data_IF_854473592401
#
_entry.id   IF_854473592401
#
_cell.length_a   1.000
_cell.length_b   1.000
_cell.length_c   1.000
_cell.angle_alpha   90.00
_cell.angle_beta   90.00
_cell.angle_gamma   90.00
#
_symmetry.space_group_name_H-M   'P 1'
#
loop_
_entity.id
_entity.type
_entity.pdbx_description
1 polymer ?
#
# COMPACT_ATOMS: atom_id res chain seq x y z
N UNK A 1 35.72 37.22 -12.80
CA UNK A 1 35.27 37.92 -11.72
C UNK A 1 33.59 38.28 -11.41
N UNK A 2 33.05 37.16 -10.80
CA UNK A 2 31.82 36.99 -10.02
C UNK A 2 31.36 37.57 -9.21
N UNK A 3 29.89 38.39 -10.09
CA UNK A 3 29.53 39.95 -9.44
C UNK A 3 29.23 39.78 -8.00
N UNK A 4 29.92 40.81 -6.39
CA UNK A 4 29.18 40.52 -5.45
C UNK A 4 27.56 40.33 -5.39
N UNK A 5 27.04 40.65 -6.04
CA UNK A 5 25.56 40.09 -6.28
C UNK A 5 25.22 39.05 -5.82
N UNK A 6 25.89 38.24 -6.97
CA UNK A 6 25.83 36.56 -6.77
C UNK A 6 25.87 35.93 -5.59
N UNK A 7 27.60 36.48 -5.02
CA UNK A 7 27.48 36.02 -3.61
C UNK A 7 26.22 36.35 -2.50
N UNK A 8 25.98 37.61 -2.24
CA UNK A 8 25.03 37.85 -1.66
C UNK A 8 24.11 37.39 -1.69
N UNK A 9 22.93 37.06 -2.74
CA UNK A 9 21.63 36.51 -3.29
C UNK A 9 22.33 34.39 -2.94
N UNK A 10 23.67 34.30 -2.52
CA UNK A 10 23.64 32.79 -2.59
C UNK A 10 23.80 32.76 -0.54
N UNK A 11 24.16 33.70 -0.01
CA UNK A 11 24.34 33.70 1.15
C UNK A 11 22.72 34.10 1.99
N UNK A 12 22.56 34.65 1.67
CA UNK A 12 20.81 35.45 1.24
C UNK A 12 19.89 33.97 1.19
N UNK A 13 19.94 33.10 0.32
CA UNK A 13 19.66 31.87 0.53
C UNK A 13 19.15 30.25 1.02
N UNK A 14 20.82 30.66 1.51
CA UNK A 14 21.06 29.39 2.83
C UNK A 14 21.25 30.14 4.47
N UNK A 15 21.01 31.65 4.41
CA UNK A 15 20.75 32.14 5.58
C UNK A 15 19.40 31.63 5.97
N UNK A 16 18.16 31.93 4.79
CA UNK A 16 16.75 31.73 4.66
C UNK A 16 16.70 29.94 5.10
N UNK A 17 17.09 28.80 4.27
CA UNK A 17 17.55 27.96 4.72
C UNK A 17 17.47 27.38 5.82
N UNK A 18 18.54 27.75 6.72
CA UNK A 18 19.09 27.34 7.75
C UNK A 18 18.09 27.84 8.92
N UNK A 19 17.76 29.44 8.65
CA UNK A 19 16.41 29.74 9.47
C UNK A 19 15.11 29.04 9.60
N UNK A 20 14.82 28.51 8.46
CA UNK A 20 13.59 27.75 8.06
C UNK A 20 13.93 26.47 9.15
N UNK A 21 15.21 25.45 9.41
CA UNK A 21 15.40 24.05 9.83
C UNK A 21 15.58 24.81 10.88
N UNK A 22 16.00 25.67 11.63
CA UNK A 22 16.39 26.16 13.19
C UNK A 22 15.06 26.53 13.81
N UNK A 23 13.82 26.83 12.75
CA UNK A 23 12.64 27.10 13.55
C UNK A 23 11.93 25.72 13.57
N UNK A 24 11.63 25.06 12.85
CA UNK A 24 11.52 23.21 12.42
C UNK A 24 12.18 22.47 13.59
N UNK A 25 13.29 22.63 14.12
CA UNK A 25 14.25 22.16 15.47
C UNK A 25 13.63 22.95 16.43
N UNK A 26 13.61 23.68 16.90
CA UNK A 26 13.20 24.59 17.72
C UNK A 26 11.37 23.93 17.70
N UNK A 27 10.68 24.23 17.27
CA UNK A 27 9.13 23.56 17.28
C UNK A 27 9.08 22.06 18.13
N UNK A 28 10.19 21.35 17.04
CA UNK A 28 10.55 19.77 17.25
C UNK A 28 10.98 19.69 19.05
N UNK A 29 12.04 20.61 19.20
CA UNK A 29 12.80 21.20 21.01
C UNK A 29 11.35 21.12 21.35
N UNK A 30 10.57 22.00 21.19
CA UNK A 30 9.78 22.77 22.39
C UNK A 30 8.43 21.91 22.72
N UNK A 31 7.98 20.70 21.63
CA UNK A 31 7.18 19.75 21.80
C UNK A 31 8.13 18.74 22.70
N UNK A 32 9.61 18.28 23.05
CA UNK A 32 9.65 17.45 23.37
C UNK A 32 9.81 17.82 25.20
N UNK A 33 9.83 19.25 25.61
CA UNK A 33 10.04 19.60 25.95
C UNK A 33 8.70 20.02 27.09
N UNK A 34 7.59 20.21 26.20
CA UNK A 34 6.12 19.76 27.14
C UNK A 34 5.50 18.45 27.27
N UNK A 35 6.44 17.61 27.69
CA UNK A 35 5.75 16.03 27.91
C UNK A 35 6.06 15.93 29.04
N UNK A 36 5.53 16.62 30.18
CA UNK A 36 5.59 16.53 31.62
C UNK A 36 4.15 17.18 31.93
N UNK A 37 3.32 16.27 32.18
CA UNK A 37 2.32 16.61 33.00
C UNK A 37 0.89 17.32 32.62
N UNK A 38 0.05 16.51 31.92
CA UNK A 38 -1.38 16.98 32.00
C UNK A 38 -2.31 15.87 30.74
N UNK A 39 -2.77 14.88 31.31
CA UNK A 39 -4.22 14.93 30.13
C UNK A 39 -4.97 14.95 29.58
N UNK A 40 -4.58 16.20 28.79
CA UNK A 40 -5.57 16.72 27.79
C UNK A 40 -4.92 15.63 26.63
N UNK A 41 -5.70 14.26 26.07
CA UNK A 41 -5.51 14.05 24.90
C UNK A 41 -6.01 14.98 24.09
N UNK A 42 -4.40 15.43 23.35
CA UNK A 42 -4.36 16.20 22.21
C UNK A 42 -4.77 15.21 20.94
N UNK A 43 -6.28 15.80 20.54
CA UNK A 43 -7.16 14.87 19.48
C UNK A 43 -5.84 14.84 17.99
N UNK A 44 -5.77 14.15 17.88
CA UNK A 44 -4.37 14.00 16.59
C UNK A 44 -4.87 14.48 15.53
N UNK A 45 -3.83 15.84 14.99
CA UNK A 45 -4.45 17.03 14.06
C UNK A 45 -4.33 16.03 12.82
N UNK A 46 -5.94 16.05 12.12
CA UNK A 46 -5.96 15.23 11.21
C UNK A 46 -5.33 15.40 10.15
N UNK A 47 -4.10 15.07 9.94
CA UNK A 47 -3.01 15.40 8.76
C UNK A 47 -4.37 14.93 7.53
N UNK A 48 -4.39 15.82 6.78
CA UNK A 48 -5.08 15.64 5.60
C UNK A 48 -4.11 14.52 4.66
N UNK A 49 -4.83 13.52 3.47
CA UNK A 49 -4.19 12.81 2.81
C UNK A 49 -2.55 13.39 2.20
N UNK A 50 -2.75 14.66 1.77
CA UNK A 50 -1.89 15.24 0.88
C UNK A 50 -0.32 15.32 1.69
N UNK A 51 -1.19 16.14 2.60
CA UNK A 51 0.47 16.01 4.14
C UNK A 51 0.84 14.81 4.41
N UNK A 52 -0.17 14.00 4.46
CA UNK A 52 0.72 12.41 4.86
C UNK A 52 1.49 11.75 3.82
N UNK A 53 1.01 11.77 2.11
CA UNK A 53 1.60 11.86 1.24
C UNK A 53 3.11 12.13 0.88
N UNK A 54 3.18 13.73 1.10
CA UNK A 54 4.18 14.62 1.47
C UNK A 54 5.45 13.89 2.47
N UNK A 55 4.59 13.71 3.33
CA UNK A 55 5.79 13.28 4.66
C UNK A 55 6.37 12.10 4.64
N UNK A 56 6.02 10.80 3.65
CA UNK A 56 6.37 9.35 3.48
C UNK A 56 8.15 9.32 3.45
N UNK A 57 8.58 8.75 5.03
CA UNK A 57 9.62 8.57 4.79
C UNK A 57 10.94 9.67 5.05
N UNK A 58 10.47 10.79 5.28
CA UNK A 58 10.46 11.89 5.47
C UNK A 58 10.99 11.89 6.98
N UNK A 59 12.74 12.03 7.52
CA UNK A 59 12.67 12.14 8.94
C UNK A 59 13.21 10.80 9.65
N UNK A 60 13.10 9.60 8.65
CA UNK A 60 13.25 8.51 9.54
C UNK A 60 14.51 7.72 9.37
N UNK A 61 15.44 8.44 8.99
CA UNK A 61 17.12 7.74 9.62
C UNK A 61 17.68 8.62 10.20
N UNK A 62 17.47 7.78 12.03
CA UNK A 62 17.96 8.18 12.94
C UNK A 62 19.50 8.12 12.96
N UNK A 63 19.96 7.34 12.28
CA UNK A 63 21.88 7.22 12.44
C UNK A 63 22.24 8.10 11.32
N UNK A 64 22.00 8.65 10.38
CA UNK A 64 22.46 9.64 10.01
C UNK A 64 21.69 10.99 9.71
N UNK A 65 20.41 11.26 10.17
CA UNK A 65 19.70 12.26 10.19
C UNK A 65 19.37 12.83 8.76
N UNK A 66 19.32 11.59 7.88
CA UNK A 66 19.14 11.96 6.70
C UNK A 66 17.17 12.39 6.29
N UNK A 67 17.07 13.35 5.91
CA UNK A 67 15.92 13.69 5.53
C UNK A 67 15.33 12.99 4.35
N UNK A 68 16.05 12.20 3.47
CA UNK A 68 15.40 10.91 2.56
C UNK A 68 15.73 9.67 3.08
N UNK A 69 14.72 8.79 3.59
CA UNK A 69 14.87 7.25 4.00
C UNK A 69 15.96 6.93 2.95
N UNK A 70 16.52 5.83 3.59
CA UNK A 70 18.17 5.63 2.81
C UNK A 70 17.37 4.33 1.87
N UNK A 71 18.37 4.14 0.74
CA UNK A 71 17.95 2.57 0.39
C UNK A 71 18.93 1.38 0.98
N UNK A 72 18.42 0.29 1.28
CA UNK A 72 18.74 -0.63 1.75
C UNK A 72 18.98 -1.83 0.94
N UNK A 73 19.90 -1.91 0.19
CA UNK A 73 20.33 -3.14 -0.45
C UNK A 73 21.07 -4.12 -0.34
N UNK A 74 21.29 -4.54 1.14
CA UNK A 74 21.87 -5.48 1.84
C UNK A 74 20.77 -6.87 1.76
N UNK A 75 21.14 -8.10 0.65
CA UNK A 75 20.51 -9.03 0.93
C UNK A 75 20.73 -9.93 2.63
N UNK A 76 21.23 -9.69 3.49
CA UNK A 76 21.56 -10.12 4.52
C UNK A 76 22.12 -9.24 5.43
N UNK A 77 21.63 -9.51 6.76
CA UNK A 77 21.78 -8.74 7.63
C UNK A 77 22.63 -9.38 9.13
N UNK A 78 23.48 -8.68 9.29
CA UNK A 78 24.40 -9.02 10.71
C UNK A 78 23.94 -9.09 12.19
N UNK A 79 23.63 -9.90 12.77
CA UNK A 79 23.02 -10.43 14.37
C UNK A 79 24.11 -9.58 14.89
N UNK A 80 23.42 -9.07 16.47
CA UNK A 80 24.39 -8.77 17.21
C UNK A 80 25.16 -9.49 18.29
N UNK A 81 24.29 -10.77 18.18
CA UNK A 81 24.71 -12.01 18.89
C UNK A 81 23.97 -13.16 18.98
N UNK A 82 24.34 -14.56 19.17
CA UNK A 82 23.37 -15.46 19.26
C UNK A 82 22.31 -15.10 19.86
N UNK A 83 21.14 -15.72 19.18
CA UNK A 83 19.62 -15.10 19.36
C UNK A 83 18.95 -13.69 19.62
N UNK A 84 20.23 -13.19 19.25
CA UNK A 84 20.00 -11.84 19.21
C UNK A 84 19.64 -11.06 17.59
N UNK A 85 18.73 -10.09 17.33
CA UNK A 85 18.31 -9.68 16.28
C UNK A 85 18.04 -8.20 15.81
N UNK A 86 18.71 -7.54 15.05
CA UNK A 86 18.59 -5.93 14.52
C UNK A 86 16.64 -5.86 14.51
N UNK A 87 16.00 -6.72 14.03
CA UNK A 87 14.82 -6.77 13.42
C UNK A 87 14.55 -7.09 12.25
N UNK A 88 16.01 -7.77 11.38
CA UNK A 88 16.07 -8.16 9.95
C UNK A 88 17.17 -9.07 9.78
N UNK A 89 17.02 -9.82 9.46
CA UNK A 89 17.91 -11.13 9.03
C UNK A 89 17.74 -11.38 7.54
N UNK A 90 17.16 -11.02 7.03
CA UNK A 90 17.41 -11.59 5.45
C UNK A 90 16.41 -10.86 4.08
N UNK A 91 16.45 -9.96 3.25
CA UNK A 91 15.71 -9.18 2.40
C UNK A 91 14.21 -9.74 2.24
N UNK A 92 14.53 -10.41 1.80
CA UNK A 92 12.93 -11.52 1.31
C UNK A 92 12.26 -11.33 2.48
N UNK A 93 12.34 -11.54 3.78
CA UNK A 93 11.30 -11.71 4.99
C UNK A 93 11.48 -10.14 5.02
N UNK A 94 12.43 -9.43 5.44
CA UNK A 94 12.58 -8.31 5.81
C UNK A 94 13.32 -7.12 5.28
N UNK A 95 12.72 -5.44 5.37
CA UNK A 95 13.65 -4.76 4.44
C UNK A 95 13.57 -3.60 5.12
N UNK A 96 14.36 -1.95 5.47
CA UNK A 96 13.94 -1.13 6.13
C UNK A 96 13.01 -0.35 5.14
N UNK A 97 13.87 0.05 4.02
CA UNK A 97 13.08 0.27 2.78
C UNK A 97 11.58 0.33 2.48
N UNK A 98 11.66 -1.41 2.17
CA UNK A 98 10.15 -1.73 2.06
C UNK A 98 9.17 -1.61 3.59
N UNK A 99 10.10 -1.82 4.33
CA UNK A 99 8.76 -1.36 5.85
C UNK A 99 8.36 -0.08 5.90
N UNK A 100 8.90 0.90 5.21
CA UNK A 100 8.59 2.27 4.80
C UNK A 100 7.41 1.99 4.16
N UNK A 101 7.95 1.96 3.31
CA UNK A 101 6.63 1.82 2.05
C UNK A 101 5.75 1.03 2.84
N UNK A 102 5.32 -0.10 2.95
CA UNK A 102 4.58 -0.96 3.51
C UNK A 102 3.35 -0.84 4.72
N UNK A 103 4.31 0.22 5.16
CA UNK A 103 3.28 1.21 6.69
C UNK A 103 2.81 2.23 5.96
N UNK A 104 3.28 2.87 5.16
CA UNK A 104 2.87 4.17 4.50
C UNK A 104 1.58 3.91 3.72
N UNK A 105 1.36 2.79 2.94
CA UNK A 105 0.26 2.33 1.96
C UNK A 105 -0.45 1.71 2.61
N UNK A 106 -0.41 0.95 4.00
CA UNK A 106 -1.24 0.85 4.90
C UNK A 106 -1.66 1.75 5.54
N UNK A 107 -1.52 2.72 6.11
CA UNK A 107 -1.52 4.01 6.48
C UNK A 107 -2.85 4.84 5.36
N UNK A 108 -2.36 5.15 4.30
CA UNK A 108 -3.07 5.74 3.07
C UNK A 108 -4.52 4.79 2.69
N UNK A 109 -4.32 3.93 2.99
CA UNK A 109 -6.07 3.23 2.59
C UNK A 109 -6.49 2.81 4.03
N UNK A 110 -5.84 3.25 4.95
CA UNK A 110 -6.54 2.59 6.40
C UNK A 110 -6.52 1.39 6.96
N UNK A 111 -5.98 0.17 6.58
CA UNK A 111 -5.58 -0.97 6.95
C UNK A 111 -4.68 -1.41 7.99
N UNK A 112 -4.18 -2.30 8.45
CA UNK A 112 -3.47 -2.80 9.60
C UNK A 112 -2.21 -2.90 8.90
N UNK A 113 -1.77 -3.58 7.54
CA UNK A 113 -0.45 -4.12 6.52
C UNK A 113 -0.83 -4.04 5.75
N UNK A 114 0.38 -3.47 5.63
CA UNK A 114 0.70 -3.15 4.04
C UNK A 114 1.84 -4.31 3.12
N UNK A 115 1.74 -4.86 2.21
CA UNK A 115 2.39 -5.61 1.75
C UNK A 115 2.76 -5.46 0.07
N UNK A 116 3.82 -5.30 0.01
CA UNK A 116 4.46 -4.84 -1.48
C UNK A 116 4.78 -5.77 -2.67
N UNK A 117 4.44 -5.75 -3.82
CA UNK A 117 5.31 -6.88 -4.75
C UNK A 117 5.86 -6.57 -5.59
N UNK A 118 6.46 -7.79 -6.76
CA UNK A 118 7.32 -6.99 -7.81
C UNK A 118 6.23 -6.65 -9.09
N UNK A 119 4.96 -7.13 -8.91
CA UNK A 119 3.83 -6.62 -9.85
C UNK A 119 2.21 -6.90 -9.36
N UNK A 120 1.38 -6.01 -9.53
CA UNK A 120 -0.28 -6.34 -9.15
C UNK A 120 -0.52 -7.82 -9.69
N UNK A 121 0.24 -8.78 -10.61
CA UNK A 121 -0.18 -9.63 -10.49
C UNK A 121 0.47 -10.78 -9.20
N UNK A 122 1.44 -10.01 -9.52
CA UNK A 122 2.12 -11.04 -8.32
C UNK A 122 1.25 -11.02 -6.53
N UNK A 123 0.83 -9.72 -6.44
CA UNK A 123 -0.04 -9.27 -5.27
C UNK A 123 -1.22 -10.52 -5.31
N UNK A 124 -1.63 -10.28 -6.58
CA UNK A 124 -2.85 -11.28 -6.83
C UNK A 124 -2.78 -12.32 -6.63
N UNK A 125 -1.95 -13.40 -6.98
CA UNK A 125 -1.11 -14.31 -7.12
C UNK A 125 -1.45 -14.83 -6.31
N UNK A 126 -0.24 -13.89 -4.58
CA UNK A 126 -0.39 -14.09 -3.38
C UNK A 126 -1.90 -13.95 -2.60
N UNK A 127 -2.54 -13.53 -3.57
CA UNK A 127 -4.30 -13.89 -2.50
C UNK A 127 -4.40 -14.91 -3.17
N UNK A 128 -4.42 -15.27 -4.41
CA UNK A 128 -5.23 -16.72 -4.94
C UNK A 128 -4.65 -17.84 -4.11
N UNK A 129 -3.33 -17.83 -3.67
CA UNK A 129 -2.86 -18.86 -3.12
C UNK A 129 -3.02 -19.27 -1.72
N UNK A 130 -3.95 -18.15 -0.90
CA UNK A 130 -4.52 -18.14 0.36
C UNK A 130 -5.90 -18.96 0.61
N UNK A 131 -6.56 -19.32 -0.49
CA UNK A 131 -7.13 -20.05 -1.15
C UNK A 131 -6.96 -21.65 -1.41
N UNK A 132 -7.65 -22.59 -0.57
CA UNK A 132 -7.89 -23.87 -0.73
C UNK A 132 -8.14 -24.57 -1.70
N UNK A 133 -7.98 -25.53 -2.46
CA UNK A 133 -8.44 -26.91 -3.46
C UNK A 133 -9.64 -27.20 -3.19
N UNK A 134 -10.52 -26.30 -3.99
CA UNK A 134 -11.88 -26.36 -3.81
C UNK A 134 -12.60 -25.38 -3.99
N UNK A 135 -12.30 -24.04 -3.45
CA UNK A 135 -12.92 -23.11 -2.93
C UNK A 135 -13.73 -21.90 -4.46
N UNK A 136 -14.37 -21.68 -4.00
CA UNK A 136 -14.45 -20.39 -5.06
C UNK A 136 -14.68 -19.10 -5.20
N UNK A 137 -14.58 -18.53 -6.00
CA UNK A 137 -14.35 -16.82 -5.82
C UNK A 137 -15.35 -16.25 -7.09
N UNK A 138 -16.02 -15.25 -6.79
CA UNK A 138 -16.75 -14.61 -7.38
C UNK A 138 -15.63 -12.91 -8.05
N UNK A 139 -15.72 -12.69 -9.13
CA UNK A 139 -14.83 -12.07 -9.64
C UNK A 139 -15.66 -10.88 -10.61
N UNK A 140 -15.63 -10.02 -10.37
CA UNK A 140 -16.31 -8.77 -11.18
C UNK A 140 -15.99 -9.05 -12.76
N UNK A 141 -16.99 -9.30 -14.05
CA UNK A 141 -17.23 -9.61 -15.67
C UNK A 141 -16.22 -8.47 -16.08
N UNK A 142 -16.53 -7.19 -15.72
CA UNK A 142 -15.25 -6.23 -16.21
C UNK A 142 -14.20 -6.24 -15.20
N UNK A 143 -12.96 -6.54 -16.03
CA UNK A 143 -11.94 -6.83 -15.25
C UNK A 143 -10.23 -6.68 -15.88
N UNK A 144 -9.58 -6.60 -15.60
CA UNK A 144 -7.68 -6.38 -16.17
C UNK A 144 -8.06 -7.83 -17.33
N UNK A 145 -7.82 -8.05 -18.14
CA UNK A 145 -7.77 -9.47 -18.65
C UNK A 145 -6.62 -10.41 -18.07
N UNK A 146 -5.44 -9.98 -17.38
CA UNK A 146 -4.59 -10.69 -16.73
C UNK A 146 -5.03 -11.41 -15.79
N UNK A 147 -6.04 -10.96 -14.62
CA UNK A 147 -6.77 -11.68 -13.55
C UNK A 147 -7.58 -12.98 -14.09
N UNK A 148 -8.20 -12.59 -15.44
CA UNK A 148 -9.08 -14.04 -16.11
C UNK A 148 -7.96 -15.00 -16.68
N UNK A 149 -6.99 -14.30 -16.80
CA UNK A 149 -5.91 -15.61 -17.77
C UNK A 149 -5.58 -16.03 -16.61
N UNK A 150 -5.03 -15.58 -15.35
CA UNK A 150 -4.38 -15.99 -13.81
C UNK A 150 -5.96 -17.12 -13.65
N UNK A 151 -6.84 -16.76 -13.13
CA UNK A 151 -7.60 -17.72 -12.69
C UNK A 151 -7.78 -18.46 -13.89
N UNK A 152 -8.31 -18.76 -14.71
CA UNK A 152 -8.43 -20.07 -15.59
C UNK A 152 -7.56 -20.66 -16.18
N UNK A 153 -6.22 -20.05 -16.53
CA UNK A 153 -5.07 -20.90 -17.01
C UNK A 153 -4.32 -21.62 -16.05
N UNK A 154 -3.93 -20.77 -14.32
CA UNK A 154 -3.30 -21.45 -13.95
C UNK A 154 -3.52 -21.86 -12.40
N UNK A 155 -4.81 -21.30 -11.86
CA UNK A 155 -5.36 -21.45 -10.84
C UNK A 155 -6.24 -22.65 -10.82
N UNK A 156 -7.58 -22.68 -11.96
CA UNK A 156 -8.48 -23.79 -12.11
C UNK A 156 -7.43 -25.00 -12.19
N UNK A 157 -5.87 -25.36 -12.12
CA UNK A 157 -5.20 -26.37 -12.30
C UNK A 157 -4.97 -26.85 -10.88
N UNK A 158 -5.50 -25.96 -9.86
CA UNK A 158 -5.35 -26.44 -8.31
C UNK A 158 -6.44 -26.33 -8.16
N UNK A 159 -7.82 -26.51 -8.64
CA UNK A 159 -9.16 -26.51 -8.31
C UNK A 159 -10.21 -25.78 -7.94
N UNK A 160 -9.19 -24.25 -8.23
CA UNK A 160 -9.74 -22.95 -7.31
C UNK A 160 -10.76 -22.73 -9.30
N UNK A 161 -12.16 -22.39 -8.07
CA UNK A 161 -13.21 -22.08 -9.56
C UNK A 161 -13.67 -20.52 -9.24
N UNK A 162 -13.65 -19.89 -10.25
CA UNK A 162 -13.87 -18.68 -10.67
C UNK A 162 -15.35 -18.58 -11.03
N UNK A 163 -16.31 -17.59 -10.87
CA UNK A 163 -17.45 -17.11 -12.00
C UNK A 163 -17.24 -15.30 -12.03
N UNK A 164 -17.48 -15.84 -12.99
CA UNK A 164 -17.71 -14.09 -13.26
C UNK A 164 -19.54 -13.35 -13.36
N UNK A 165 -19.41 -11.88 -12.53
CA UNK A 165 -20.82 -11.45 -12.57
C UNK A 165 -20.80 -10.07 -12.63
N UNK A 166 -21.74 -9.34 -12.76
CA UNK A 166 -21.84 -7.92 -12.95
C UNK A 166 -22.19 -7.42 -11.35
N UNK A 167 -20.99 -7.07 -10.84
CA UNK A 167 -20.74 -6.30 -9.78
C UNK A 167 -21.48 -5.27 -9.61
N UNK A 168 -21.98 -4.21 -10.21
CA UNK A 168 -22.80 -3.37 -10.58
C UNK A 168 -24.17 -3.35 -10.00
N UNK A 169 -24.70 -4.89 -10.50
CA UNK A 169 -26.12 -5.48 -9.53
C UNK A 169 -25.68 -6.15 -8.44
N UNK A 170 -25.96 -5.85 -7.09
CA UNK A 170 -25.94 -6.24 -5.85
C UNK A 170 -26.45 -8.08 -5.88
N UNK A 171 -27.80 -8.02 -6.71
CA UNK A 171 -28.84 -8.74 -6.88
C UNK A 171 -28.40 -9.79 -7.24
N UNK A 172 -27.35 -9.60 -8.83
CA UNK A 172 -26.64 -10.73 -9.69
C UNK A 172 -25.14 -11.05 -8.73
N UNK A 173 -24.68 -10.46 -8.04
CA UNK A 173 -23.79 -11.16 -7.04
C UNK A 173 -24.05 -11.70 -6.06
N UNK A 174 -25.63 -11.70 -5.33
CA UNK A 174 -26.12 -12.61 -4.07
C UNK A 174 -26.32 -14.09 -4.78
N UNK A 175 -27.11 -13.86 -5.93
CA UNK A 175 -27.36 -15.28 -6.64
C UNK A 175 -26.58 -15.94 -7.01
N UNK A 176 -25.23 -15.58 -7.28
CA UNK A 176 -24.19 -15.92 -7.49
C UNK A 176 -23.27 -16.71 -6.58
N UNK A 177 -23.83 -16.04 -5.68
CA UNK A 177 -22.86 -17.00 -4.60
C UNK A 177 -23.13 -18.65 -3.90
N UNK A 178 -21.91 -19.36 -4.28
CA UNK A 178 -22.01 -20.90 -4.07
C UNK A 178 -21.56 -20.72 -2.43
N UNK A 179 -21.82 -22.11 -1.77
CA UNK A 179 -21.64 -22.66 -0.16
C UNK A 179 -20.02 -22.64 -0.47
N UNK A 180 -19.09 -22.81 -1.33
CA UNK A 180 -17.81 -23.18 -1.70
C UNK A 180 -17.21 -21.77 -2.05
N UNK A 181 -18.37 -20.93 -1.42
CA UNK A 181 -17.38 -19.57 -1.78
C UNK A 181 -16.83 -18.78 -1.20
N UNK A 182 -15.39 -18.57 -1.03
CA UNK A 182 -14.84 -17.63 -0.34
C UNK A 182 -14.14 -16.50 -0.42
N UNK A 183 -14.59 -15.78 -1.14
CA UNK A 183 -14.03 -14.45 -1.45
C UNK A 183 -14.63 -13.68 -2.60
N UNK A 184 -14.60 -12.62 -3.00
CA UNK A 184 -15.53 -11.38 -4.28
C UNK A 184 -14.54 -10.75 -4.33
N UNK A 185 -14.18 -10.71 -5.57
CA UNK A 185 -12.49 -9.79 -6.35
C UNK A 185 -13.54 -8.70 -6.76
N UNK A 186 -13.52 -7.21 -6.43
CA UNK A 186 -14.46 -6.55 -7.47
C UNK A 186 -13.14 -5.47 -7.77
N UNK A 187 -13.26 -5.51 -9.24
CA UNK A 187 -12.35 -3.89 -9.88
C UNK A 187 -13.52 -3.07 -10.00
N UNK A 188 -12.99 -2.03 -9.62
CA UNK A 188 -14.03 -0.46 -9.63
C UNK A 188 -13.56 0.12 -9.61
N UNK A 189 -13.21 1.61 -10.70
CA UNK A 189 -14.06 1.26 -12.15
C UNK A 189 -13.39 -0.09 -12.36
N UNK A 190 -14.38 -0.59 -12.87
CA UNK A 190 -13.89 -1.35 -13.56
C UNK A 190 -12.86 -1.38 -15.52
N UNK A 191 -12.17 -2.65 -16.16
CA UNK A 191 -11.84 -2.22 -16.85
C UNK A 191 -11.97 -2.96 -18.20
N UNK A 192 -12.40 -3.17 -19.29
CA UNK A 192 -12.51 -1.27 -19.73
C UNK A 192 -13.66 -0.46 -19.65
N UNK A 193 -14.82 -1.11 -19.20
CA UNK A 193 -15.86 -0.72 -19.53
C UNK A 193 -16.12 0.44 -18.30
N UNK A 194 -15.76 0.67 -17.01
CA UNK A 194 -15.47 1.41 -15.90
C UNK A 194 -16.71 1.35 -15.64
N UNK A 195 -17.52 0.11 -15.65
CA UNK A 195 -18.91 -0.18 -14.23
C UNK A 195 -17.91 0.06 -13.27
N UNK A 196 -19.36 0.45 -12.27
CA UNK A 196 -18.96 1.08 -11.10
C UNK A 196 -19.83 0.41 -9.73
N UNK A 197 -19.11 -0.21 -8.71
CA UNK A 197 -19.89 -1.52 -7.85
C UNK A 197 -19.93 -0.88 -6.71
N UNK A 198 -20.79 -0.95 -6.08
CA UNK A 198 -21.11 -0.43 -4.90
C UNK A 198 -20.75 -1.30 -3.19
N UNK A 199 -19.48 -0.63 -3.30
CA UNK A 199 -18.44 -1.18 -2.28
C UNK A 199 -19.34 -1.65 -0.90
N UNK A 200 -19.87 -0.78 -0.37
CA UNK A 200 -20.60 -0.93 0.81
C UNK A 200 -21.99 -1.93 1.33
N UNK A 201 -22.66 -1.87 0.03
CA UNK A 201 -23.63 -2.75 -0.13
C UNK A 201 -23.07 -4.22 -0.80
N UNK A 202 -22.05 -4.39 -1.46
CA UNK A 202 -20.90 -5.91 -1.55
C UNK A 202 -20.32 -6.27 0.21
N UNK A 203 -19.89 -5.00 0.64
CA UNK A 203 -19.24 -5.42 1.84
C UNK A 203 -20.32 -6.42 3.20
N UNK A 204 -21.64 -5.27 2.66
CA UNK A 204 -22.37 -5.86 3.46
C UNK A 204 -23.34 -7.81 3.56
N UNK A 205 -23.03 -7.80 2.08
CA UNK A 205 -23.34 -8.93 1.10
C UNK A 205 -22.40 -10.03 1.86
N UNK A 206 -20.98 -9.53 1.27
CA UNK A 206 -20.23 -10.97 1.99
C UNK A 206 -19.73 -10.89 3.57
N UNK A 207 -20.10 -9.95 4.24
CA UNK A 207 -19.91 -10.29 5.64
C UNK A 207 -21.59 -10.93 5.96
N UNK A 208 -22.73 -10.91 5.40
CA UNK A 208 -23.73 -11.94 6.06
C UNK A 208 -23.09 -13.39 5.61
N UNK A 209 -22.71 -13.48 4.44
CA UNK A 209 -22.07 -15.28 4.15
C UNK A 209 -21.29 -15.13 4.30
N UNK A 210 -20.24 -14.37 4.99
CA UNK A 210 -18.87 -15.01 5.36
C UNK A 210 -17.70 -14.85 4.86
N UNK A 211 -17.38 -14.02 3.32
CA UNK A 211 -16.64 -14.11 2.05
C UNK A 211 -16.13 -13.00 2.62
N UNK A 212 -14.86 -12.76 1.73
CA UNK A 212 -13.67 -12.10 1.97
C UNK A 212 -14.19 -11.01 0.81
N UNK A 213 -14.23 -9.72 1.10
CA UNK A 213 -14.52 -8.59 -0.12
C UNK A 213 -13.26 -8.43 -0.37
N UNK A 214 -12.66 -8.22 -1.71
CA UNK A 214 -11.46 -7.51 -1.83
C UNK A 214 -11.75 -6.80 -2.76
N UNK A 215 -10.51 -5.45 -3.11
CA UNK A 215 -11.16 -4.48 -4.10
C UNK A 215 -10.13 -4.17 -4.76
N UNK A 216 -10.28 -3.86 -5.89
CA UNK A 216 -8.85 -3.34 -6.70
C UNK A 216 -9.56 -1.98 -7.15
N UNK A 217 -8.47 -1.60 -6.69
CA UNK A 217 -8.62 0.02 -6.25
C UNK A 217 -7.79 0.88 -7.10
N UNK A 218 -6.81 0.30 -7.60
CA UNK A 218 -5.77 0.62 -8.91
C UNK A 218 -6.08 2.05 -9.63
N UNK A 219 -7.67 1.97 -9.80
CA UNK A 219 -7.74 3.44 -10.58
C UNK A 219 -8.26 4.95 -9.96
N UNK A 220 -8.47 4.44 -8.78
CA UNK A 220 -9.18 5.55 -7.54
C UNK A 220 -8.08 5.90 -6.93
N UNK A 221 -7.12 4.86 -6.68
CA UNK A 221 -5.92 5.47 -5.34
C UNK A 221 -6.66 5.63 -3.96
N UNK A 222 -5.90 5.46 -3.23
CA UNK A 222 -6.77 6.05 -1.83
C UNK A 222 -6.48 7.43 -1.60
N UNK A 223 -6.78 8.62 -2.59
CA UNK A 223 -6.92 9.68 -2.86
C UNK A 223 -8.46 9.96 -3.21
N UNK A 224 -9.20 8.91 -3.90
CA UNK A 224 -10.28 9.17 -4.51
C UNK A 224 -11.17 8.19 -3.76
N UNK A 225 -10.75 7.24 -3.44
CA UNK A 225 -11.46 5.80 -2.74
C UNK A 225 -10.95 4.89 -1.81
N UNK A 226 -11.29 4.78 -0.76
CA UNK A 226 -10.82 4.13 0.94
C UNK A 226 -11.37 2.57 0.54
N UNK A 227 -11.62 1.42 0.19
CA UNK A 227 -12.39 0.18 0.19
C UNK A 227 -12.29 -0.16 1.47
N UNK A 228 -11.11 -0.07 2.01
CA UNK A 228 -11.30 -0.66 3.51
C UNK A 228 -12.18 0.16 4.82
N UNK A 229 -12.44 1.65 4.45
CA UNK A 229 -13.53 2.12 5.00
C UNK A 229 -14.78 1.91 4.50
N UNK A 230 -14.98 1.54 3.47
CA UNK A 230 -16.13 1.44 2.98
C UNK A 230 -17.05 -0.26 3.43
N UNK A 231 -15.98 -1.15 4.14
CA UNK A 231 -16.20 -2.25 4.53
C UNK A 231 -15.52 -3.77 3.63
N UNK A 232 -14.46 -3.30 2.84
CA UNK A 232 -13.43 -4.40 2.22
C UNK A 232 -12.72 -4.90 3.11
N UNK A 233 -12.38 -5.80 2.84
CA UNK A 233 -11.21 -7.26 3.99
C UNK A 233 -9.58 -6.43 3.42
N UNK A 234 -9.66 -6.49 2.06
CA UNK A 234 -8.69 -6.25 1.44
C UNK A 234 -8.38 -5.39 -0.09
N UNK A 235 -7.89 -4.80 -0.07
CA UNK A 235 -7.40 -3.35 -1.25
C UNK A 235 -5.84 -3.99 -1.77
N UNK A 236 -6.09 -4.38 -3.44
CA UNK A 236 -5.36 -4.47 -4.05
C UNK A 236 -5.03 -3.43 -4.91
N UNK A 237 -4.10 -3.13 -5.72
CA UNK A 237 -3.07 -2.39 -6.40
C UNK A 237 -2.73 -2.45 -7.60
N UNK A 238 -2.12 -2.19 -8.84
CA UNK A 238 -0.71 -2.57 -9.67
C UNK A 238 -0.60 -0.84 -9.68
N UNK A 239 0.18 -1.14 -8.66
CA UNK A 239 1.00 0.23 -8.33
C UNK A 239 1.83 0.66 -9.58
N UNK A 240 2.18 0.11 -10.21
CA UNK A 240 2.85 0.40 -11.69
C UNK A 240 2.19 1.22 -11.91
N UNK A 241 0.74 1.57 -11.93
CA UNK A 241 -0.02 2.50 -12.72
C UNK A 241 0.07 3.80 -12.10
N UNK A 242 -1.11 4.81 -11.22
CA UNK A 242 -1.47 5.70 -10.60
C UNK A 242 -0.43 5.94 -9.58
N UNK A 243 -0.26 4.70 -8.71
CA UNK A 243 0.78 5.01 -7.68
C UNK A 243 2.35 5.32 -7.70
N UNK A 244 2.58 4.74 -8.38
CA UNK A 244 3.44 4.51 -9.23
C UNK A 244 3.60 5.99 -10.24
N UNK A 245 2.72 6.58 -11.07
CA UNK A 245 2.68 8.14 -11.52
C UNK A 245 3.96 8.21 -12.92
N UNK A 246 4.72 7.72 -12.39
CA UNK A 246 6.10 8.04 -13.56
C UNK A 246 6.43 7.30 -14.44
N UNK A 247 5.32 5.99 -14.41
CA UNK A 247 5.96 5.05 -16.04
C UNK A 247 7.44 4.12 -15.61
N UNK A 248 7.77 4.05 -14.49
CA UNK A 248 9.72 4.15 -14.40
C UNK A 248 9.76 2.88 -13.61
N UNK A 249 8.48 2.30 -13.13
CA UNK A 249 8.00 1.10 -12.16
C UNK A 249 7.31 0.09 -12.24
N UNK A 250 7.64 -1.45 -12.21
CA UNK A 250 6.52 -2.42 -12.06
C UNK A 250 6.38 -2.65 -10.45
N UNK A 251 5.40 -2.78 -10.15
CA UNK A 251 5.24 -2.81 -8.37
C UNK A 251 3.29 -3.44 -8.38
N UNK A 252 3.22 -4.38 -7.28
CA UNK A 252 2.26 -4.09 -6.96
C UNK A 252 1.67 -4.58 -5.78
N UNK A 253 0.95 -4.05 -4.54
CA UNK A 253 0.56 -3.63 -3.64
C UNK A 253 -0.97 -5.00 -2.48
N UNK A 254 -0.84 -5.26 -1.75
CA UNK A 254 -2.21 -5.25 -0.68
C UNK A 254 -2.32 -5.18 0.24
N UNK A 255 -3.09 -4.22 0.69
CA UNK A 255 -3.57 -4.05 1.90
C UNK A 255 -4.54 -4.26 2.91
N UNK A 256 -4.28 -5.13 4.28
CA UNK A 256 -5.29 -5.99 4.75
C UNK A 256 -5.89 -4.95 5.77
N UNK A 257 -6.90 -4.99 5.94
CA UNK A 257 -8.04 -4.60 7.37
C UNK A 257 -7.45 -5.37 8.72
N UNK A 258 -7.85 -6.23 8.56
CA UNK A 258 -7.18 -6.96 9.54
C UNK A 258 -5.60 -7.70 9.88
N UNK A 259 -5.22 -7.84 11.26
CA UNK A 259 -3.54 -7.60 10.99
C UNK A 259 -3.30 -9.48 11.15
N UNK A 260 -4.36 -10.36 11.17
CA UNK A 260 -4.29 -11.72 11.41
C UNK A 260 -3.98 -12.45 9.78
N UNK A 261 -5.33 -11.48 9.13
CA UNK A 261 -5.11 -11.74 7.46
C UNK A 261 -3.70 -11.11 7.05
N UNK A 262 -3.85 -10.24 7.01
CA UNK A 262 -2.12 -9.46 6.86
C UNK A 262 -0.83 -10.51 6.99
N UNK A 263 -1.08 -11.24 8.18
CA UNK A 263 0.31 -11.86 8.31
C UNK A 263 -0.01 -13.20 7.78
N UNK A 264 -1.34 -13.95 7.56
CA UNK A 264 -1.06 -14.84 6.67
C UNK A 264 -0.82 -15.05 5.47
N UNK A 265 -0.95 -13.42 4.66
CA UNK A 265 -0.48 -13.16 3.59
C UNK A 265 1.04 -12.87 3.15
N UNK A 266 1.08 -12.01 4.09
CA UNK A 266 2.63 -12.35 4.20
C UNK A 266 3.32 -13.32 4.58
N UNK A 267 2.90 -14.57 5.04
CA UNK A 267 3.78 -15.88 5.19
C UNK A 267 3.62 -16.21 3.67
N UNK A 268 2.34 -16.16 2.99
CA UNK A 268 2.75 -16.19 1.28
C UNK A 268 3.41 -15.74 0.49
N UNK A 269 3.57 -14.40 0.78
CA UNK A 269 4.93 -13.18 -0.27
C UNK A 269 6.23 -14.12 0.39
N UNK A 270 6.31 -14.11 1.93
CA UNK A 270 7.43 -14.37 1.88
C UNK A 270 7.84 -16.13 1.30
N UNK A 271 7.11 -16.90 1.36
CA UNK A 271 7.27 -18.09 0.96
C UNK A 271 7.50 -18.27 -0.22
N UNK A 272 6.79 -17.37 -1.47
CA UNK A 272 7.05 -17.45 -2.87
C UNK A 272 7.86 -16.69 -3.32
N UNK A 273 8.32 -15.63 -2.05
CA UNK A 273 9.66 -14.86 -2.85
C UNK A 273 9.17 -13.58 -3.77
N UNK A 274 8.07 -13.65 -4.02
CA UNK A 274 6.92 -11.81 -5.16
C UNK A 274 7.29 -10.83 -4.19
N UNK A 275 8.66 -10.66 -3.50
CA UNK A 275 8.70 -9.27 -3.23
C UNK A 275 8.96 -7.79 -3.94
N UNK A 276 9.11 -6.50 -3.53
CA UNK A 276 9.69 -5.60 -4.39
C UNK A 276 11.05 -5.66 -3.98
N UNK A 277 11.87 -5.25 -4.71
CA UNK A 277 13.41 -4.98 -4.46
C UNK A 277 13.21 -3.32 -4.10
N UNK A 278 14.37 -3.39 -3.06
CA UNK A 278 14.51 -1.81 -2.70
C UNK A 278 14.81 -0.66 -3.02
N UNK A 279 15.34 -0.45 -3.77
CA UNK A 279 15.41 0.18 -5.13
C UNK A 279 13.73 0.90 -5.49
N UNK A 280 13.00 -0.03 -6.15
CA UNK A 280 12.06 0.02 -6.38
C UNK A 280 10.85 0.29 -5.43
N UNK A 281 11.33 0.17 -4.16
CA UNK A 281 10.46 0.84 -2.33
C UNK A 281 10.52 1.83 -3.09
N UNK A 282 12.16 2.06 -2.55
CA UNK A 282 12.61 3.83 -2.50
C UNK A 282 11.63 4.42 -3.83
N UNK A 283 11.68 4.27 -5.16
CA UNK A 283 11.08 4.84 -6.56
C UNK A 283 9.58 5.23 -6.25
N UNK A 284 8.93 4.02 -5.49
CA UNK A 284 7.51 4.42 -5.48
C UNK A 284 7.41 4.90 -4.39
N UNK A 285 8.53 5.19 -2.92
CA UNK A 285 8.15 6.12 -2.16
C UNK A 285 7.94 7.41 -2.31
N UNK A 286 9.18 7.75 -2.96
CA UNK A 286 9.08 9.25 -4.24
C UNK A 286 7.88 9.74 -4.74
N UNK A 287 7.41 8.65 -5.84
CA UNK A 287 6.04 8.33 -6.46
C UNK A 287 4.46 8.70 -5.51
N UNK A 288 4.62 8.05 -4.05
CA UNK A 288 3.20 8.41 -3.51
C UNK A 288 3.35 10.21 -3.55
N UNK A 289 4.60 11.01 -3.25
CA UNK A 289 4.73 12.50 -2.95
C UNK A 289 3.80 13.14 -4.19
N UNK A 290 3.71 12.69 -4.96
CA UNK A 290 2.76 13.29 -5.90
C UNK A 290 1.79 12.89 -6.22
N UNK A 291 0.87 11.27 -5.46
CA UNK A 291 -0.08 10.72 -5.65
C UNK A 291 -0.99 11.86 -5.95
N UNK A 292 -1.43 12.65 -4.92
CA UNK A 292 -2.50 13.40 -5.42
C UNK A 292 -2.76 14.71 -6.64
N UNK A 293 -1.34 14.87 -7.07
CA UNK A 293 -1.15 15.61 -8.41
C UNK A 293 -1.63 14.91 -9.32
N UNK A 294 -1.55 13.46 -9.74
CA UNK A 294 -1.02 12.05 -10.67
C UNK A 294 -3.22 12.17 -10.61
N UNK A 295 -3.91 12.34 -9.59
CA UNK A 295 -5.36 11.61 -9.47
C UNK A 295 -6.03 12.54 -10.02
N UNK A 296 -5.80 14.07 -10.29
CA UNK A 296 -6.48 15.33 -11.18
C UNK A 296 -6.51 15.44 -12.76
N UNK A 297 -5.60 14.68 -12.68
CA UNK A 297 -4.86 14.31 -14.46
C UNK A 297 -5.54 12.90 -15.47
#
# INVERSE_FOLDING_TARGET
MLSLQVLVDYCSFNLMFCTVIIILNLRYNIRKQHTIHGSDEMKPVSNHLNTRSVQIGVGNDDHTGGISFPIYPSATYRHPGVGQSTGYDYTRSGNPTREVLENALADLEGGRRGLVFSSGMAALTTFFLHLASGDHLLVSEDLYGGKYRLLERVFAKFNIRATYVDTTSTGAVQDAILPQTKALLVETPGNPLLGISDIQALASICKSERILLIVDNTFLTPVLQRPLELGADIVVHSATKYLGGHSDLCAGVLVSKDAELGEQLYFLQNSTGAVLPPQDCWLLIRSLKTLPSVSYT
#
